data_IF_504526671662
#
_entry.id   IF_504526671662
#
_cell.length_a   1.000
_cell.length_b   1.000
_cell.length_c   1.000
_cell.angle_alpha   90.00
_cell.angle_beta   90.00
_cell.angle_gamma   90.00
#
_symmetry.space_group_name_H-M   'P 1'
#
loop_
_entity.id
_entity.type
_entity.pdbx_description
1 polymer ?
#
# COMPACT_ATOMS: atom_id res chain seq x y z
N UNK A 1 5.52 27.87 12.68
CA UNK A 1 4.65 26.77 11.81
C UNK A 1 4.89 27.29 10.57
N UNK A 2 5.75 26.64 9.55
CA UNK A 2 5.70 26.76 8.70
C UNK A 2 4.50 26.51 7.69
N UNK A 3 4.02 27.19 6.61
CA UNK A 3 2.66 26.76 6.26
C UNK A 3 3.01 25.45 4.66
N UNK A 4 1.95 24.75 4.93
CA UNK A 4 1.66 23.95 3.73
C UNK A 4 2.43 24.11 2.33
N UNK A 5 2.15 25.25 1.89
CA UNK A 5 2.59 25.64 0.45
C UNK A 5 3.77 26.55 0.58
N UNK A 6 4.52 27.01 1.47
CA UNK A 6 5.80 27.00 1.32
C UNK A 6 6.54 26.05 1.52
N UNK A 7 6.28 24.86 2.74
CA UNK A 7 7.06 23.57 2.45
C UNK A 7 6.74 23.18 0.80
N UNK A 8 5.51 23.25 0.28
CA UNK A 8 5.61 22.53 -1.25
C UNK A 8 6.35 23.52 -2.21
N UNK A 9 6.04 24.92 -2.28
CA UNK A 9 7.42 25.75 -2.93
C UNK A 9 8.34 25.65 -2.42
N UNK A 10 9.23 25.06 -1.66
CA UNK A 10 10.62 24.55 -1.63
C UNK A 10 10.85 23.37 -2.05
N UNK A 11 10.12 22.57 -1.55
CA UNK A 11 10.53 21.51 -2.47
C UNK A 11 10.55 21.00 -3.36
N UNK A 12 9.02 21.60 -4.14
CA UNK A 12 9.17 21.63 -5.86
C UNK A 12 10.32 22.87 -6.81
N UNK A 13 11.07 23.61 -5.62
CA UNK A 13 12.52 24.21 -6.21
C UNK A 13 13.54 23.18 -6.04
N UNK A 14 13.31 21.86 -5.44
CA UNK A 14 14.69 20.93 -5.45
C UNK A 14 14.71 20.37 -7.03
N UNK A 15 15.74 19.90 -7.49
CA UNK A 15 16.23 18.79 -8.16
C UNK A 15 15.27 17.42 -8.15
N UNK A 16 15.04 16.87 -9.16
CA UNK A 16 14.17 15.21 -9.66
C UNK A 16 14.50 14.66 -8.34
N UNK A 17 15.76 14.00 -7.96
CA UNK A 17 16.52 13.60 -7.24
C UNK A 17 15.95 13.76 -5.75
N UNK A 18 16.51 15.14 -5.66
CA UNK A 18 16.23 15.18 -4.11
C UNK A 18 14.73 14.92 -3.73
N UNK A 19 13.63 16.19 -4.89
CA UNK A 19 12.05 15.50 -4.43
C UNK A 19 12.02 13.96 -4.64
N UNK A 20 12.17 13.04 -5.42
CA UNK A 20 12.05 11.83 -5.19
C UNK A 20 12.43 11.14 -3.58
N UNK A 21 13.45 11.45 -3.06
CA UNK A 21 14.13 10.80 -2.03
C UNK A 21 13.27 11.91 -0.76
N UNK A 22 13.03 13.20 -0.54
CA UNK A 22 11.94 13.75 0.11
C UNK A 22 10.75 13.25 -0.02
N UNK A 23 10.34 12.68 -1.36
CA UNK A 23 8.71 11.99 -1.31
C UNK A 23 8.72 10.45 -0.78
N UNK A 24 9.93 9.70 -0.42
CA UNK A 24 10.17 8.84 0.22
C UNK A 24 10.24 9.15 1.74
N UNK A 25 10.84 10.03 2.01
CA UNK A 25 11.06 10.13 3.69
C UNK A 25 10.02 10.47 4.14
N UNK A 26 9.09 11.12 3.36
CA UNK A 26 7.34 11.81 3.43
C UNK A 26 6.52 10.68 3.86
N UNK A 27 6.62 9.03 2.63
CA UNK A 27 5.92 8.15 2.89
C UNK A 27 5.98 7.38 3.80
N UNK A 28 7.61 7.08 4.02
CA UNK A 28 8.19 6.83 5.03
C UNK A 28 7.38 7.32 6.44
N UNK A 29 7.92 8.48 6.65
CA UNK A 29 6.77 9.49 7.96
C UNK A 29 5.63 9.08 8.58
N UNK A 30 4.65 8.66 7.47
CA UNK A 30 3.85 8.27 7.27
C UNK A 30 2.87 6.48 8.06
N UNK A 31 4.27 5.56 7.68
CA UNK A 31 4.37 4.47 8.52
C UNK A 31 4.44 4.13 10.19
N UNK A 32 4.25 5.62 10.87
CA UNK A 32 4.40 5.87 12.01
C UNK A 32 3.27 5.15 13.14
N UNK A 33 2.00 4.70 12.40
CA UNK A 33 0.93 4.01 12.81
C UNK A 33 0.27 3.20 12.62
N UNK A 34 0.93 2.26 11.80
CA UNK A 34 0.69 0.79 11.78
C UNK A 34 0.91 0.10 13.13
N UNK A 35 -0.21 0.40 13.39
CA UNK A 35 -1.06 -0.92 14.34
C UNK A 35 -0.34 -2.19 14.56
N UNK A 36 0.82 -2.82 15.83
CA UNK A 36 1.27 -4.15 15.59
C UNK A 36 0.26 -5.25 15.48
N UNK A 37 -1.04 -4.91 15.87
CA UNK A 37 -1.85 -6.15 15.96
C UNK A 37 -2.42 -5.90 14.92
N UNK A 38 -2.82 -4.93 14.26
CA UNK A 38 -3.17 -4.71 12.86
C UNK A 38 -2.25 -5.55 11.99
N UNK A 39 -0.58 -5.07 12.32
CA UNK A 39 -0.07 -5.81 11.07
C UNK A 39 0.20 -7.49 11.58
N UNK A 40 -0.15 -7.87 12.24
CA UNK A 40 0.35 -8.99 12.84
C UNK A 40 -0.95 -10.16 12.36
N UNK A 41 -2.39 -9.33 12.24
CA UNK A 41 -3.38 -9.69 11.59
C UNK A 41 -3.61 -10.38 10.42
N UNK A 42 -2.90 -8.87 9.57
CA UNK A 42 -2.87 -8.78 8.11
C UNK A 42 -1.49 -10.06 7.62
N UNK A 43 -0.55 -10.24 8.21
CA UNK A 43 0.93 -11.17 8.18
C UNK A 43 -0.19 -12.37 8.63
N UNK A 44 -0.83 -12.40 9.52
CA UNK A 44 -1.77 -13.79 9.70
C UNK A 44 -2.51 -14.44 8.85
N UNK A 45 -3.30 -13.59 8.35
CA UNK A 45 -4.22 -13.54 7.26
C UNK A 45 -3.37 -14.15 5.68
N UNK A 46 -2.27 -13.83 5.47
CA UNK A 46 -1.24 -13.55 4.85
C UNK A 46 -1.03 -14.84 4.30
N UNK A 47 -0.74 -15.08 5.87
CA UNK A 47 -0.33 -16.62 5.98
C UNK A 47 -0.79 -17.66 5.69
N UNK A 48 -2.02 -17.73 6.69
CA UNK A 48 -3.28 -18.68 6.12
C UNK A 48 -3.93 -18.63 4.80
N UNK A 49 -3.96 -17.25 3.91
CA UNK A 49 -4.39 -17.51 2.63
C UNK A 49 -3.42 -18.54 1.60
N UNK A 50 -2.37 -18.00 1.95
CA UNK A 50 -0.92 -19.41 1.23
C UNK A 50 -0.93 -20.67 1.53
N UNK A 51 -1.44 -20.96 2.62
CA UNK A 51 -1.44 -22.58 3.28
C UNK A 51 -2.34 -22.61 2.93
N UNK A 52 -3.61 -22.23 2.74
CA UNK A 52 -4.76 -23.04 2.15
C UNK A 52 -5.31 -23.20 0.76
N UNK A 53 -3.95 -22.54 -0.28
CA UNK A 53 -3.74 -22.79 -1.37
C UNK A 53 -2.80 -23.67 -1.46
N UNK A 54 -1.50 -23.38 -0.78
CA UNK A 54 -0.86 -24.77 -0.87
C UNK A 54 -1.15 -26.06 -0.47
N UNK A 55 -2.23 -25.65 0.61
CA UNK A 55 -2.62 -27.61 0.73
C UNK A 55 -4.08 -27.95 -0.43
N UNK A 56 -4.66 -26.99 -1.15
CA UNK A 56 -5.32 -27.17 -1.91
C UNK A 56 -6.38 -27.37 -1.70
N UNK A 57 -6.57 -26.45 -0.26
CA UNK A 57 -8.18 -26.65 0.04
C UNK A 57 -9.38 -25.24 -0.44
N UNK A 58 -8.45 -24.16 -0.96
CA UNK A 58 -8.58 -23.25 -1.71
C UNK A 58 -8.10 -23.26 -3.09
N UNK A 59 -9.08 -23.47 -4.12
CA UNK A 59 -8.89 -23.69 -5.74
C UNK A 59 -8.70 -22.05 -6.35
N UNK A 60 -7.04 -21.71 -6.43
CA UNK A 60 -6.62 -19.95 -6.69
C UNK A 60 -7.80 -19.92 -8.36
N UNK A 61 -8.33 -18.62 -8.41
CA UNK A 61 -8.28 -18.32 -10.24
C UNK A 61 -6.97 -17.73 -10.51
N UNK A 62 -6.81 -17.41 -11.67
CA UNK A 62 -6.49 -16.53 -12.49
C UNK A 62 -6.24 -14.92 -12.02
N UNK A 63 -5.09 -14.20 -11.49
CA UNK A 63 -5.48 -12.59 -11.05
C UNK A 63 -6.08 -11.95 -12.19
N UNK A 64 -5.76 -11.44 -12.63
CA UNK A 64 -6.30 -10.88 -14.03
C UNK A 64 -8.22 -11.00 -14.44
N UNK A 65 -8.59 -12.35 -14.00
CA UNK A 65 -10.40 -13.09 -13.83
C UNK A 65 -10.63 -12.36 -12.71
N UNK A 66 -9.84 -12.55 -11.66
CA UNK A 66 -10.25 -12.12 -9.98
C UNK A 66 -10.15 -10.43 -10.09
N UNK A 67 -9.90 -9.52 -10.49
CA UNK A 67 -9.14 -8.22 -10.87
C UNK A 67 -10.33 -7.90 -11.14
N UNK A 68 -11.02 -8.21 -12.61
CA UNK A 68 -12.04 -8.25 -13.74
C UNK A 68 -13.71 -8.73 -12.89
N UNK A 69 -13.78 -9.60 -12.11
CA UNK A 69 -14.59 -9.99 -11.14
C UNK A 69 -15.30 -8.65 -10.16
N UNK A 70 -14.02 -8.36 -9.70
CA UNK A 70 -14.02 -7.06 -8.73
C UNK A 70 -14.28 -5.23 -9.27
N UNK A 71 -14.10 -5.13 -10.76
CA UNK A 71 -14.11 -4.48 -10.84
C UNK A 71 -15.62 -4.18 -11.89
N UNK A 72 -16.22 -5.27 -11.94
CA UNK A 72 -17.61 -5.18 -12.73
C UNK A 72 -19.13 -4.92 -11.47
N UNK A 73 -18.39 -5.84 -9.96
CA UNK A 73 -19.18 -5.16 -9.02
C UNK A 73 -19.11 -4.09 -8.30
N UNK A 74 -18.19 -2.96 -9.07
CA UNK A 74 -18.17 -1.71 -8.69
C UNK A 74 -18.42 -0.40 -9.74
N UNK A 75 -19.31 -1.38 -10.54
CA UNK A 75 -19.09 -0.43 -11.93
C UNK A 75 -21.11 -0.40 -11.56
N UNK A 76 -21.60 0.71 -11.82
CA UNK A 76 -23.17 0.79 -11.16
C UNK A 76 -24.23 -0.03 -12.25
#
# INVERSE_FOLDING_TARGET
MVSVEQVMKEALSLPSAWRALLAQKLVESLEFDVDENLQALWVSEAKKRRDEIRSGMVQPIPGEEGLARVRRLLEP
#
